data_IF_541347073099
#
_entry.id   IF_541347073099
#
_cell.length_a   1.000
_cell.length_b   1.000
_cell.length_c   1.000
_cell.angle_alpha   90.00
_cell.angle_beta   90.00
_cell.angle_gamma   90.00
#
_symmetry.space_group_name_H-M   'P 1'
#
loop_
_entity.id
_entity.type
_entity.pdbx_description
1 polymer ?
#
# COMPACT_ATOMS: atom_id res chain seq x y z
N UNK A 1 -19.15 -5.26 6.85
CA UNK A 1 -18.42 -3.97 5.82
C UNK A 1 -18.59 -2.75 6.44
N UNK A 2 -17.44 -1.83 6.71
CA UNK A 2 -18.07 -0.67 7.27
C UNK A 2 -18.27 0.34 5.68
N UNK A 3 -20.00 1.01 6.41
CA UNK A 3 -20.33 1.43 4.93
C UNK A 3 -19.87 2.73 4.45
N UNK A 4 -19.09 2.90 5.24
CA UNK A 4 -17.85 4.11 4.68
C UNK A 4 -16.69 3.80 3.86
N UNK A 5 -16.15 2.30 3.75
CA UNK A 5 -15.38 1.77 2.64
C UNK A 5 -15.38 2.49 1.33
N UNK A 6 -14.51 2.51 0.70
CA UNK A 6 -15.00 2.74 -0.75
C UNK A 6 -15.01 1.26 -1.33
N UNK A 7 -15.66 1.24 -2.67
CA UNK A 7 -15.69 -0.35 -3.02
C UNK A 7 -14.41 -1.22 -3.74
N UNK A 8 -13.91 -2.58 -3.57
CA UNK A 8 -13.00 -3.13 -3.89
C UNK A 8 -12.90 -2.79 -5.28
N UNK A 9 -11.68 -2.29 -5.83
CA UNK A 9 -11.05 -2.70 -7.07
C UNK A 9 -11.57 -4.39 -7.92
N UNK A 10 -11.68 -4.27 -9.08
CA UNK A 10 -12.01 -6.10 -9.66
C UNK A 10 -11.18 -6.81 -9.09
N UNK A 11 -11.73 -8.29 -8.74
CA UNK A 11 -10.49 -8.91 -9.05
C UNK A 11 -9.65 -9.53 -9.43
N UNK A 12 -9.91 -9.08 -11.34
CA UNK A 12 -9.43 -8.82 -12.19
C UNK A 12 -8.12 -8.13 -12.43
N UNK A 13 -8.26 -6.72 -11.72
CA UNK A 13 -7.33 -5.88 -12.17
C UNK A 13 -6.39 -6.19 -9.97
N UNK A 14 -7.08 -6.19 -9.14
CA UNK A 14 -6.17 -6.88 -8.02
C UNK A 14 -5.43 -7.43 -8.73
N UNK A 15 -5.31 -8.64 -9.71
CA UNK A 15 -4.43 -10.26 -9.72
C UNK A 15 -3.66 -9.61 -10.73
N UNK A 16 -3.92 -8.60 -11.63
CA UNK A 16 -2.73 -7.92 -12.63
C UNK A 16 -2.21 -6.78 -11.78
N UNK A 17 -2.69 -5.97 -11.26
CA UNK A 17 -1.87 -5.57 -10.29
C UNK A 17 -0.39 -6.36 -9.43
N UNK A 18 -1.04 -7.03 -8.47
CA UNK A 18 0.20 -8.12 -7.59
C UNK A 18 0.96 -8.50 -8.73
N UNK A 19 0.71 -8.91 -10.06
CA UNK A 19 1.68 -9.50 -11.61
C UNK A 19 2.37 -8.89 -11.52
N UNK A 20 2.26 -7.74 -12.02
CA UNK A 20 2.81 -6.60 -12.76
C UNK A 20 3.71 -6.03 -11.59
N UNK A 21 3.46 -5.22 -10.38
CA UNK A 21 4.30 -5.14 -9.37
C UNK A 21 5.47 -5.91 -9.14
N UNK A 22 4.86 -7.11 -9.02
CA UNK A 22 5.94 -8.47 -8.91
C UNK A 22 7.04 -8.53 -9.83
N UNK A 23 7.10 -8.18 -10.66
CA UNK A 23 7.93 -8.44 -11.79
C UNK A 23 9.04 -7.39 -12.16
N UNK A 24 10.32 -7.62 -12.04
CA UNK A 24 11.62 -7.21 -12.10
C UNK A 24 11.53 -6.16 -13.70
N UNK A 25 12.15 -5.04 -13.77
CA UNK A 25 11.85 -3.78 -14.92
C UNK A 25 10.58 -3.58 -15.21
N UNK A 26 9.27 -3.61 -14.84
CA UNK A 26 8.11 -3.02 -14.43
C UNK A 26 8.23 -2.06 -13.97
N UNK A 27 7.88 -0.74 -14.81
CA UNK A 27 7.60 0.62 -14.17
C UNK A 27 6.19 0.84 -13.71
N UNK A 28 5.98 2.05 -13.22
CA UNK A 28 4.28 2.01 -13.08
C UNK A 28 3.49 2.65 -14.13
N UNK A 29 4.35 3.67 -15.13
CA UNK A 29 3.36 3.75 -16.14
C UNK A 29 2.93 2.48 -17.14
N UNK A 30 3.73 1.32 -17.12
CA UNK A 30 3.35 0.09 -17.50
C UNK A 30 2.27 -0.50 -16.60
N UNK A 31 2.33 -0.50 -15.44
CA UNK A 31 1.06 -0.99 -15.14
C UNK A 31 -0.10 0.17 -14.92
N UNK A 32 -0.09 1.12 -14.95
CA UNK A 32 -1.04 1.78 -15.19
C UNK A 32 -1.40 1.77 -16.58
N UNK A 33 -0.96 1.76 -17.50
CA UNK A 33 -1.21 1.33 -18.99
C UNK A 33 -1.77 0.16 -18.63
N UNK A 34 -1.66 -0.78 -18.54
CA UNK A 34 -2.19 -2.18 -18.30
C UNK A 34 -3.50 -2.03 -17.55
N UNK A 35 -3.67 -1.89 -16.27
CA UNK A 35 -4.45 -1.98 -15.58
C UNK A 35 -5.97 -0.63 -15.92
N UNK A 36 -5.65 0.23 -16.98
CA UNK A 36 -6.34 0.72 -18.06
C UNK A 36 -6.99 0.18 -18.78
N UNK A 37 -6.20 -0.36 -19.63
CA UNK A 37 -6.79 -1.52 -21.12
C UNK A 37 -7.83 -2.35 -20.45
N UNK A 38 -7.41 -3.06 -19.31
CA UNK A 38 -8.31 -4.22 -18.62
C UNK A 38 -9.57 -2.98 -17.97
N UNK A 39 -9.95 -1.89 -18.04
CA UNK A 39 -10.95 -1.24 -17.74
C UNK A 39 -10.77 -0.92 -16.94
N UNK A 40 -9.98 -0.19 -15.59
CA UNK A 40 -9.89 0.09 -14.29
C UNK A 40 -9.92 0.78 -14.36
N UNK A 41 -11.05 1.62 -13.76
CA UNK A 41 -11.35 3.31 -13.20
C UNK A 41 -10.22 4.08 -12.68
N UNK A 42 -9.14 5.32 -13.12
CA UNK A 42 -8.25 5.94 -12.36
C UNK A 42 -8.17 5.73 -11.27
N UNK A 43 -9.04 5.94 -10.24
CA UNK A 43 -9.17 5.97 -8.87
C UNK A 43 -9.03 4.44 -8.21
N UNK A 44 -9.56 3.44 -8.58
CA UNK A 44 -9.31 2.28 -8.45
C UNK A 44 -7.72 1.81 -8.95
N UNK A 45 -7.58 2.57 -9.80
CA UNK A 45 -5.65 1.94 -10.32
C UNK A 45 -5.32 2.63 -8.98
N UNK A 46 -5.54 3.52 -8.91
CA UNK A 46 -4.05 4.28 -8.13
C UNK A 46 -4.21 3.47 -6.37
N UNK A 47 -5.21 3.53 -5.80
CA UNK A 47 -5.59 2.66 -4.84
C UNK A 47 -4.72 1.31 -5.24
N UNK A 48 -4.96 0.52 -5.88
CA UNK A 48 -4.06 -0.69 -6.25
C UNK A 48 -2.77 -0.76 -6.18
N UNK A 49 -1.99 0.92 -6.94
CA UNK A 49 -0.69 1.16 -7.16
C UNK A 49 -0.28 1.68 -5.60
N UNK A 50 -0.86 2.49 -4.73
CA UNK A 50 -0.33 2.68 -3.37
C UNK A 50 -0.55 1.53 -2.51
N UNK A 51 -1.88 0.69 -2.27
CA UNK A 51 -1.63 -0.01 -1.20
C UNK A 51 -1.40 -1.19 -1.26
N UNK A 52 -0.85 -1.91 -2.35
CA UNK A 52 -0.32 -3.45 -2.35
C UNK A 52 0.83 -3.02 -1.98
N UNK A 53 1.89 -2.14 -2.49
CA UNK A 53 3.21 -2.11 -1.97
C UNK A 53 3.15 -1.84 -0.38
N UNK A 54 2.21 -1.07 0.25
CA UNK A 54 2.25 -0.72 1.67
C UNK A 54 1.83 -1.76 2.12
N UNK A 55 0.70 -2.51 1.77
CA UNK A 55 0.53 -3.68 2.32
C UNK A 55 1.60 -4.91 2.28
N UNK A 56 2.34 -4.57 1.34
CA UNK A 56 3.52 -5.86 0.90
C UNK A 56 4.50 -5.52 2.09
N UNK A 57 4.56 -3.91 2.39
CA UNK A 57 5.44 -3.79 3.28
C UNK A 57 5.06 -4.47 4.92
N UNK A 58 4.56 -3.88 5.12
CA UNK A 58 3.80 -3.76 6.33
C UNK A 58 4.06 -5.21 6.88
N UNK A 59 3.58 -6.50 5.95
CA UNK A 59 3.88 -7.45 6.66
C UNK A 59 5.44 -7.95 6.20
N UNK A 60 6.43 -7.42 5.87
CA UNK A 60 7.85 -7.17 6.04
C UNK A 60 8.43 -7.10 7.33
N UNK A 61 7.75 -5.59 6.91
CA UNK A 61 8.26 -4.83 8.17
C UNK A 61 8.04 -6.12 9.68
N UNK A 62 6.51 -5.84 9.44
CA UNK A 62 5.99 -7.02 11.38
C UNK A 62 6.86 -8.11 11.44
N UNK A 63 7.53 -8.79 10.34
CA UNK A 63 7.87 -9.72 10.57
C UNK A 63 10.03 -9.62 10.68
N UNK A 64 10.21 -8.18 10.39
CA UNK A 64 11.62 -7.98 10.74
C UNK A 64 12.07 -7.85 12.33
N UNK A 65 11.32 -7.35 13.40
CA UNK A 65 11.11 -7.56 14.87
C UNK A 65 11.95 -6.18 14.97
N UNK A 66 11.84 -5.16 14.13
CA UNK A 66 12.89 -3.69 14.33
C UNK A 66 12.26 -3.04 16.30
N UNK A 67 10.98 -3.67 16.56
CA UNK A 67 10.30 -3.00 17.59
C UNK A 67 9.75 -1.24 17.55
N UNK A 68 9.74 -1.08 16.12
CA UNK A 68 8.84 -0.25 15.32
C UNK A 68 7.23 -0.29 15.69
N UNK A 69 6.76 0.45 16.31
CA UNK A 69 5.05 0.70 16.30
C UNK A 69 4.27 0.49 14.68
N UNK A 70 3.79 -0.03 14.35
CA UNK A 70 2.80 0.18 12.92
C UNK A 70 1.96 1.00 12.84
N UNK A 71 1.58 1.73 11.83
CA UNK A 71 0.70 2.68 12.14
C UNK A 71 -0.29 2.11 11.75
N UNK A 72 -1.64 2.65 12.41
CA UNK A 72 -2.56 2.73 12.61
C UNK A 72 -3.67 3.41 11.98
N UNK A 73 -3.20 4.36 10.94
CA UNK A 73 -4.03 5.44 10.45
C UNK A 73 -3.15 5.92 9.02
N UNK A 74 -4.27 6.38 8.14
CA UNK A 74 -2.98 7.22 6.88
C UNK A 74 -3.75 8.69 6.95
N UNK A 75 -2.52 9.52 5.95
CA UNK A 75 -3.25 10.58 5.82
C UNK A 75 -3.94 10.69 4.15
N UNK A 76 -4.99 12.00 4.21
CA UNK A 76 -5.13 12.13 2.35
C UNK A 76 -5.63 13.60 2.36
N UNK A 77 -6.03 14.13 1.26
CA UNK A 77 -6.55 15.63 1.71
C UNK A 77 -7.48 15.74 0.97
N UNK A 78 -8.56 16.69 1.38
CA UNK A 78 -9.82 16.59 1.03
C UNK A 78 -9.49 17.84 -0.51
N UNK A 79 -10.31 18.22 -0.92
CA UNK A 79 -10.79 19.03 -2.16
C UNK A 79 -10.70 20.43 -1.41
N UNK A 80 -10.24 20.72 -0.35
CA UNK A 80 -10.25 22.28 0.38
C UNK A 80 -8.41 22.52 0.55
N UNK A 81 -7.98 20.85 0.81
CA UNK A 81 -6.22 20.82 1.33
C UNK A 81 -6.23 21.03 2.67
N UNK A 82 -7.37 20.66 3.08
CA UNK A 82 -7.39 20.00 4.52
C UNK A 82 -7.27 18.52 4.66
N UNK A 83 -5.81 18.23 5.52
CA UNK A 83 -6.09 16.75 5.88
C UNK A 83 -6.41 15.69 7.19
N UNK A 84 -6.57 15.17 6.06
CA UNK A 84 -7.63 14.01 7.20
C UNK A 84 -6.65 12.67 7.52
N UNK A 85 -6.65 12.37 8.78
CA UNK A 85 -6.20 11.07 9.39
C UNK A 85 -7.58 10.42 9.73
N UNK A 86 -7.06 9.32 8.79
CA UNK A 86 -8.35 7.75 8.63
C UNK A 86 -7.62 6.14 9.00
N UNK A 87 -8.75 5.65 9.68
CA UNK A 87 -8.03 4.32 10.12
C UNK A 87 -8.05 3.67 8.91
N UNK A 88 -6.39 2.70 9.09
CA UNK A 88 -6.14 1.98 7.94
C UNK A 88 -7.19 0.57 7.48
N UNK A 89 -8.18 0.33 8.59
CA UNK A 89 -9.14 -0.74 7.41
C UNK A 89 -10.37 -0.03 7.08
N UNK A 90 -10.00 1.42 6.81
CA UNK A 90 -11.06 1.62 5.81
C UNK A 90 -10.86 1.16 4.32
N UNK A 91 -9.80 1.04 4.40
CA UNK A 91 -8.62 0.96 2.48
C UNK A 91 -8.98 -1.09 2.55
N UNK A 92 -10.13 -1.18 1.58
CA UNK A 92 -9.85 -3.03 1.81
C UNK A 92 -8.76 -3.29 0.80
N UNK A 93 -8.11 -2.32 -0.32
CA UNK A 93 -7.46 -3.50 -0.99
C UNK A 93 -5.77 -3.02 -0.01
N UNK A 94 -5.38 -3.07 1.19
CA UNK A 94 -4.99 -2.66 2.17
C UNK A 94 -5.20 -3.87 2.98
N UNK A 95 -6.04 -4.20 3.42
CA UNK A 95 -6.85 -5.34 4.25
C UNK A 95 -6.74 -6.70 3.16
N UNK A 96 -7.13 -7.22 2.06
CA UNK A 96 -6.69 -7.80 0.98
C UNK A 96 -5.10 -7.98 0.66
N UNK A 97 -4.50 -7.39 0.36
CA UNK A 97 -3.06 -7.53 -0.06
C UNK A 97 -2.40 -7.36 1.14
N UNK A 98 -2.65 -7.19 2.68
CA UNK A 98 -1.70 -7.66 3.61
C UNK A 98 -1.83 -9.23 3.42
N UNK A 99 -3.25 -9.90 3.37
CA UNK A 99 -3.71 -11.06 3.73
C UNK A 99 -2.94 -11.77 2.70
N UNK A 100 -2.74 -11.20 1.19
CA UNK A 100 -2.11 -12.18 0.24
C UNK A 100 -0.46 -12.04 0.57
N UNK A 101 -0.07 -10.65 0.97
CA UNK A 101 1.42 -10.79 1.35
C UNK A 101 1.58 -11.61 2.23
N UNK A 102 1.49 -12.16 3.54
CA UNK A 102 1.36 -12.98 4.53
C UNK A 102 1.58 -14.74 3.93
N UNK A 103 0.75 -14.55 2.95
CA UNK A 103 0.62 -15.80 2.19
C UNK A 103 1.54 -15.86 1.40
N UNK A 104 2.23 -14.85 0.88
CA UNK A 104 3.11 -14.69 -0.09
C UNK A 104 4.69 -14.63 0.71
N UNK A 105 4.71 -14.15 1.77
CA UNK A 105 5.95 -14.33 2.68
C UNK A 105 6.18 -15.81 2.84
N UNK A 106 5.44 -16.67 3.78
CA UNK A 106 6.00 -18.03 3.91
C UNK A 106 5.76 -18.94 2.62
N UNK A 107 5.23 -18.91 1.84
CA UNK A 107 5.35 -19.98 0.11
C UNK A 107 5.06 -19.17 -1.01
N UNK A 108 5.52 -18.39 -0.86
CA UNK A 108 5.41 -17.41 -2.31
C UNK A 108 6.97 -17.26 -3.05
N UNK A 109 6.98 -16.82 -4.04
CA UNK A 109 8.00 -16.57 -4.57
C UNK A 109 8.90 -15.06 -3.92
N UNK A 110 9.78 -15.35 -3.69
CA UNK A 110 10.47 -14.23 -3.07
C UNK A 110 10.88 -12.64 -3.70
N UNK A 111 11.46 -13.35 -4.96
CA UNK A 111 11.74 -12.11 -5.58
C UNK A 111 10.35 -11.26 -5.86
N UNK A 112 9.37 -11.56 -6.11
CA UNK A 112 8.44 -10.51 -6.76
C UNK A 112 7.56 -10.02 -5.45
N UNK A 113 7.87 -10.99 -4.22
CA UNK A 113 6.99 -10.48 -3.05
C UNK A 113 8.37 -9.29 -3.08
N UNK A 114 9.77 -9.16 -2.73
CA UNK A 114 10.19 -8.14 -2.56
C UNK A 114 10.67 -6.62 -3.59
N UNK A 115 10.21 -7.49 -4.78
CA UNK A 115 10.04 -6.36 -6.09
C UNK A 115 8.55 -5.48 -5.37
N UNK A 116 7.50 -5.83 -4.86
CA UNK A 116 6.48 -5.40 -4.28
C UNK A 116 6.84 -4.39 -3.44
N UNK A 117 7.38 -4.83 -2.65
CA UNK A 117 8.15 -4.45 -1.16
C UNK A 117 8.69 -2.92 -1.41
N UNK A 118 9.61 -3.37 -2.38
CA UNK A 118 10.66 -1.90 -2.86
C UNK A 118 9.78 -1.23 -3.35
N UNK A 119 8.51 -1.17 -3.90
CA UNK A 119 8.05 0.06 -4.17
C UNK A 119 7.42 0.99 -2.92
N UNK A 120 7.05 0.59 -1.82
CA UNK A 120 6.26 0.93 -0.69
C UNK A 120 7.02 2.13 -0.04
N UNK A 121 6.86 3.34 0.20
CA UNK A 121 6.95 4.44 1.11
C UNK A 121 7.25 4.36 2.54
N UNK A 122 6.60 3.38 2.83
CA UNK A 122 7.20 3.08 4.69
C UNK A 122 8.29 2.03 4.73
N UNK A 123 8.49 1.33 3.85
CA UNK A 123 9.84 0.48 3.63
C UNK A 123 11.10 1.57 3.04
N UNK A 124 10.92 2.25 2.43
CA UNK A 124 11.58 3.36 1.85
C UNK A 124 12.15 4.28 3.11
N UNK A 125 11.05 4.29 4.23
CA UNK A 125 11.17 5.15 4.98
C UNK A 125 11.61 4.56 6.68
N UNK A 126 11.78 3.46 6.57
CA UNK A 126 12.76 2.27 7.01
C UNK A 126 13.99 2.25 6.89
N UNK A 127 14.36 1.84 5.68
CA UNK A 127 15.65 1.89 4.60
C UNK A 127 16.66 2.99 5.19
N UNK A 128 16.00 4.39 5.21
CA UNK A 128 16.72 5.47 5.39
C UNK A 128 17.20 5.96 6.63
N UNK A 129 16.09 5.70 7.51
CA UNK A 129 16.32 5.39 8.82
C UNK A 129 17.45 4.83 9.14
N UNK A 130 17.34 3.28 8.88
CA UNK A 130 18.15 2.26 9.10
C UNK A 130 19.89 2.88 8.19
N UNK A 131 19.78 3.43 7.18
CA UNK A 131 21.19 3.65 6.55
C UNK A 131 21.86 4.88 7.20
N UNK A 132 20.66 5.70 8.09
CA UNK A 132 21.04 7.01 8.36
C UNK A 132 21.65 6.41 10.06
N UNK A 133 21.82 5.12 10.03
CA UNK A 133 22.42 4.73 11.85
C UNK A 133 21.57 4.98 12.79
N UNK A 134 20.05 4.91 12.55
CA UNK A 134 19.45 5.28 13.73
C UNK A 134 18.84 3.14 14.16
N UNK A 135 18.48 4.09 15.57
CA UNK A 135 18.24 2.89 16.33
C UNK A 135 16.34 3.27 16.43
N UNK A 136 16.03 2.06 15.89
CA UNK A 136 14.18 1.80 15.86
C UNK A 136 13.57 1.22 16.59
N UNK A 137 13.99 0.76 17.98
CA UNK A 137 13.44 0.50 18.97
C UNK A 137 12.64 1.45 19.65
N UNK A 138 11.54 1.35 19.64
CA UNK A 138 10.29 2.05 19.90
C UNK A 138 9.51 3.28 19.46
N UNK A 139 10.40 2.97 17.92
CA UNK A 139 9.75 4.72 17.29
C UNK A 139 8.67 4.13 16.63
N UNK A 140 7.83 5.52 16.50
CA UNK A 140 6.93 5.30 15.64
C UNK A 140 6.58 5.39 13.99
N UNK A 141 6.08 4.53 13.56
CA UNK A 141 6.39 4.75 11.62
C UNK A 141 4.77 5.06 11.41
N UNK A 142 5.18 6.76 10.56
CA UNK A 142 4.19 7.69 10.43
C UNK A 142 3.09 6.61 9.36
N UNK A 143 1.75 6.32 9.17
CA UNK A 143 0.87 6.11 7.79
C UNK A 143 1.72 6.63 6.67
N UNK A 144 0.96 6.42 5.51
CA UNK A 144 1.17 6.42 4.53
C UNK A 144 0.78 8.10 3.82
N UNK A 145 1.43 8.75 3.43
CA UNK A 145 0.19 10.24 2.80
C UNK A 145 0.07 10.05 1.46
N UNK A 146 -1.80 10.39 1.29
CA UNK A 146 -2.21 9.65 -0.07
C UNK A 146 -2.12 11.15 -1.04
N UNK A 147 -1.43 11.77 -1.68
CA UNK A 147 -0.59 12.70 -2.63
C UNK A 147 -2.00 12.38 -3.84
N UNK A 148 -2.77 11.30 -4.54
CA UNK A 148 -3.15 11.67 -5.86
C UNK A 148 -4.65 10.45 -5.49
N UNK A 149 -5.22 10.57 -4.03
CA UNK A 149 -5.96 9.99 -3.52
C UNK A 149 -6.62 10.77 -2.58
N UNK A 150 -7.81 11.48 -2.89
CA UNK A 150 -8.59 12.49 -1.99
C UNK A 150 -9.14 12.15 -0.62
N UNK A 151 -9.23 12.39 0.01
CA UNK A 151 -10.08 12.02 1.80
C UNK A 151 -11.94 11.68 1.39
N UNK A 152 -12.15 12.41 0.59
CA UNK A 152 -13.73 11.78 0.05
C UNK A 152 -13.48 10.62 -0.23
N UNK A 153 -12.82 10.05 -0.71
CA UNK A 153 -12.56 8.54 -1.15
C UNK A 153 -13.11 7.30 -0.44
N UNK A 154 -12.69 7.92 1.15
CA UNK A 154 -12.75 7.42 2.52
C UNK A 154 -13.82 7.94 3.64
N UNK A 155 -14.28 9.43 3.51
CA UNK A 155 -14.79 10.38 4.24
C UNK A 155 -16.91 10.22 3.42
N UNK A 156 -16.80 9.44 2.50
CA UNK A 156 -18.13 9.47 2.10
C UNK A 156 -18.94 8.54 2.84
N UNK A 157 -20.29 9.27 2.99
CA UNK A 157 -21.77 9.26 3.85
C UNK A 157 -22.55 8.00 3.66
#
# INVERSE_FOLDING_TARGET
>A
MDPRSPAMPSAEAFELALTMLGREGVDEEQTERALLALGSEHWQMRRLLVWLPEAFAMALIGHMELGVQLPGTFTASDAQGDLHELPLDREPVFAAGLQRALVMYHEGPRAAFRAICQRSSSLNAIDNALNAGADLQGAALSGPELLDIPAETYLAH
#
